data_IF_059422608406
#
_entry.id   IF_059422608406
#
_cell.length_a   1.000
_cell.length_b   1.000
_cell.length_c   1.000
_cell.angle_alpha   90.00
_cell.angle_beta   90.00
_cell.angle_gamma   90.00
#
_symmetry.space_group_name_H-M   'P 1'
#
loop_
_entity.id
_entity.type
_entity.pdbx_description
1 polymer ?
#
# COMPACT_ATOMS: atom_id res chain seq x y z
N UNK A 1 18.71 5.60 -15.49
CA UNK A 1 18.33 6.93 -14.69
C UNK A 1 19.50 6.93 -13.24
N UNK A 2 20.05 8.74 -13.05
CA UNK A 2 20.61 8.59 -12.10
C UNK A 2 19.02 9.06 -10.42
N UNK A 3 18.86 7.40 -9.74
CA UNK A 3 17.77 8.26 -8.60
C UNK A 3 18.26 9.63 -8.20
N UNK A 4 17.06 10.60 -8.29
CA UNK A 4 17.35 11.71 -7.37
C UNK A 4 15.67 11.68 -6.35
N UNK A 5 16.34 12.29 -5.65
CA UNK A 5 14.87 12.91 -4.82
C UNK A 5 14.21 14.05 -4.89
N UNK A 6 13.07 14.22 -5.38
CA UNK A 6 12.40 15.82 -5.80
C UNK A 6 11.73 16.03 -4.81
N UNK A 7 11.97 17.27 -4.23
CA UNK A 7 11.37 18.11 -3.17
C UNK A 7 10.83 19.54 -3.99
N UNK A 8 9.27 19.15 -4.26
CA UNK A 8 8.93 19.94 -4.67
C UNK A 8 8.26 21.19 -3.56
N UNK A 9 8.66 22.00 -3.25
CA UNK A 9 8.10 23.34 -2.54
C UNK A 9 7.62 24.40 -3.66
N UNK A 10 6.62 25.22 -3.11
CA UNK A 10 5.40 25.80 -3.86
C UNK A 10 6.66 27.36 -3.81
N UNK A 11 7.55 27.83 -3.12
CA UNK A 11 8.04 28.68 -2.75
C UNK A 11 9.84 28.54 -3.36
N UNK A 12 9.78 27.63 -4.02
CA UNK A 12 10.56 27.03 -5.04
C UNK A 12 10.79 27.33 -6.32
N UNK A 13 10.78 28.00 -7.07
CA UNK A 13 10.37 28.02 -8.68
C UNK A 13 11.38 26.86 -9.91
N UNK A 14 11.93 25.68 -8.94
CA UNK A 14 12.96 24.96 -9.75
C UNK A 14 12.38 23.52 -8.34
N UNK A 15 12.00 22.48 -8.72
CA UNK A 15 11.91 21.19 -8.26
C UNK A 15 13.59 21.10 -8.10
N UNK A 16 13.88 20.82 -6.12
CA UNK A 16 14.85 20.75 -6.11
C UNK A 16 15.32 18.94 -6.25
N UNK A 17 16.38 18.84 -7.36
CA UNK A 17 16.51 17.68 -7.61
C UNK A 17 17.78 17.23 -6.90
N UNK A 18 17.53 15.81 -5.67
CA UNK A 18 18.46 15.89 -4.47
C UNK A 18 19.54 14.49 -5.25
N UNK A 19 20.55 14.90 -5.66
CA UNK A 19 21.73 14.31 -5.49
C UNK A 19 22.54 13.33 -4.73
N UNK A 20 22.44 11.74 -4.44
CA UNK A 20 22.54 10.84 -3.33
C UNK A 20 24.23 11.35 -3.65
N UNK A 21 24.68 11.81 -3.94
CA UNK A 21 26.40 11.31 -4.15
C UNK A 21 26.84 12.09 -2.94
N UNK A 22 26.58 13.04 -1.93
CA UNK A 22 27.06 13.04 -0.50
C UNK A 22 26.29 12.64 0.57
N UNK A 23 26.61 12.39 1.63
CA UNK A 23 26.42 12.37 3.33
C UNK A 23 25.26 13.70 3.76
N UNK A 24 23.88 13.88 3.05
CA UNK A 24 23.47 14.63 3.54
C UNK A 24 22.28 14.64 4.42
N UNK A 25 22.23 15.28 5.45
CA UNK A 25 20.71 15.02 6.38
C UNK A 25 20.37 16.45 5.92
N UNK A 26 19.10 16.32 5.89
CA UNK A 26 17.67 17.26 5.63
C UNK A 26 16.43 16.77 6.62
N UNK A 27 16.58 18.00 7.36
CA UNK A 27 15.50 17.86 8.23
C UNK A 27 14.57 18.87 7.81
N UNK A 28 13.35 18.20 7.58
CA UNK A 28 12.05 18.65 6.73
C UNK A 28 11.22 19.27 8.13
N UNK A 29 11.38 20.77 8.25
CA UNK A 29 10.98 21.74 8.98
C UNK A 29 9.28 21.64 9.61
N UNK A 30 8.76 21.03 8.51
CA UNK A 30 6.98 20.99 8.53
C UNK A 30 6.68 19.17 9.45
N UNK A 31 7.94 18.13 9.12
CA UNK A 31 7.20 16.79 9.64
C UNK A 31 7.39 15.89 10.81
N UNK A 32 8.71 16.70 11.25
CA UNK A 32 9.14 16.70 12.42
C UNK A 32 10.74 15.14 11.86
N UNK A 33 10.64 15.09 10.36
CA UNK A 33 11.65 14.10 10.29
C UNK A 33 13.15 14.24 9.48
N UNK A 34 13.60 13.42 9.93
CA UNK A 34 15.02 13.66 9.60
C UNK A 34 15.88 12.86 8.48
N UNK A 35 15.82 13.08 7.14
CA UNK A 35 16.52 11.87 6.54
C UNK A 35 17.84 12.55 5.96
N UNK A 36 18.49 11.07 6.09
CA UNK A 36 20.37 10.78 6.03
C UNK A 36 20.44 9.83 5.44
N UNK A 37 21.04 10.36 4.22
CA UNK A 37 21.91 9.67 3.26
C UNK A 37 23.29 8.59 3.33
N UNK A 38 23.35 7.60 3.35
CA UNK A 38 24.31 6.90 3.27
C UNK A 38 24.89 6.24 2.53
N UNK A 39 26.60 6.73 2.32
CA UNK A 39 27.27 6.18 1.16
C UNK A 39 27.79 4.69 2.09
N UNK A 40 28.23 3.58 1.03
CA UNK A 40 29.08 2.32 1.26
C UNK A 40 30.19 2.56 2.15
N UNK A 41 30.81 3.48 2.21
CA UNK A 41 32.04 3.87 3.11
C UNK A 41 31.51 3.93 4.52
N UNK A 42 30.37 4.47 4.65
CA UNK A 42 29.60 4.83 6.21
C UNK A 42 28.86 3.87 6.65
N UNK A 43 28.36 2.90 5.63
CA UNK A 43 27.64 1.20 5.87
C UNK A 43 29.10 0.73 6.72
N UNK A 44 29.97 0.43 6.73
CA UNK A 44 30.78 -0.55 7.19
C UNK A 44 31.00 -0.10 9.09
N UNK A 45 30.55 1.16 9.06
CA UNK A 45 30.85 1.66 10.49
C UNK A 45 29.62 1.46 11.14
N UNK A 46 28.51 1.75 10.45
CA UNK A 46 27.01 1.32 10.91
C UNK A 46 26.44 0.17 11.01
N UNK A 47 26.36 -0.44 11.92
CA UNK A 47 25.52 -1.96 12.28
C UNK A 47 24.17 -2.15 11.54
N UNK A 48 23.67 -1.23 12.07
CA UNK A 48 22.16 -0.92 11.30
C UNK A 48 22.07 -1.11 9.69
N UNK A 49 22.99 -0.15 9.28
CA UNK A 49 22.99 -0.16 7.54
C UNK A 49 23.55 -1.35 7.22
N UNK A 50 24.18 -1.93 7.84
CA UNK A 50 25.37 -3.10 7.75
C UNK A 50 24.20 -4.27 8.25
N UNK A 51 23.12 -4.05 8.52
CA UNK A 51 22.40 -5.59 8.77
C UNK A 51 21.20 -5.35 7.75
N UNK A 52 20.68 -3.90 7.08
CA UNK A 52 20.06 -3.92 6.17
C UNK A 52 20.72 -4.38 4.71
N UNK A 53 21.77 -3.88 4.56
CA UNK A 53 22.54 -4.42 3.09
C UNK A 53 22.63 -5.91 2.85
N UNK A 54 22.91 -6.70 4.28
CA UNK A 54 23.35 -8.06 4.31
C UNK A 54 21.69 -8.50 4.14
N UNK A 55 20.67 -8.12 4.26
CA UNK A 55 19.22 -9.07 3.98
C UNK A 55 19.23 -8.94 2.58
N UNK A 56 19.46 -7.76 1.83
CA UNK A 56 19.30 -7.39 0.13
C UNK A 56 20.29 -8.25 -0.28
N UNK A 57 21.64 -8.48 0.50
CA UNK A 57 22.31 -9.38 -0.73
C UNK A 57 22.10 -10.70 -0.31
N UNK A 58 21.13 -11.18 0.75
CA UNK A 58 21.07 -12.63 0.83
C UNK A 58 19.74 -13.05 -0.05
N UNK A 59 18.92 -11.83 0.23
CA UNK A 59 17.50 -11.82 -1.00
C UNK A 59 18.19 -12.31 -2.57
N UNK A 60 19.03 -11.25 -2.89
CA UNK A 60 19.67 -11.43 -4.56
C UNK A 60 20.31 -12.87 -4.53
N UNK A 61 21.02 -13.06 -3.79
CA UNK A 61 21.33 -14.72 -3.50
C UNK A 61 20.29 -15.56 -3.82
N UNK A 62 19.35 -15.86 -3.03
CA UNK A 62 18.23 -16.32 -2.80
C UNK A 62 17.50 -16.73 -4.19
N UNK A 63 17.22 -14.94 -4.86
CA UNK A 63 16.69 -15.53 -5.82
C UNK A 63 17.58 -15.87 -7.52
N UNK A 64 18.72 -16.05 -7.55
CA UNK A 64 19.97 -16.65 -8.02
C UNK A 64 19.83 -15.68 -9.40
N UNK A 65 19.96 -14.62 -9.59
CA UNK A 65 19.80 -13.46 -10.46
C UNK A 65 20.95 -12.37 -10.69
N UNK A 66 21.20 -12.63 -11.99
CA UNK A 66 22.25 -11.45 -11.99
C UNK A 66 22.34 -10.55 -12.56
N UNK A 67 20.76 -10.20 -12.93
CA UNK A 67 20.18 -8.42 -13.14
C UNK A 67 19.88 -8.20 -12.22
N UNK A 68 20.28 -8.23 -10.76
CA UNK A 68 20.22 -7.61 -9.09
C UNK A 68 21.73 -7.35 -9.06
N UNK A 69 21.66 -6.10 -8.84
CA UNK A 69 22.94 -5.53 -7.96
C UNK A 69 22.39 -4.32 -6.63
N UNK A 70 23.28 -4.16 -5.65
CA UNK A 70 23.58 -3.17 -5.05
C UNK A 70 24.91 -2.58 -4.90
N UNK A 71 24.31 -1.61 -4.82
CA UNK A 71 25.79 -0.03 -4.39
C UNK A 71 26.55 -0.08 -3.32
N UNK A 72 25.59 -0.94 -2.25
CA UNK A 72 26.34 -0.40 -0.49
C UNK A 72 25.74 0.60 -0.49
N UNK A 73 24.98 1.59 -0.80
CA UNK A 73 24.13 2.88 -0.66
C UNK A 73 23.16 1.94 0.09
N UNK A 74 22.81 3.02 1.46
CA UNK A 74 21.55 2.90 1.88
C UNK A 74 21.39 4.25 2.86
N UNK A 75 19.75 4.58 2.67
CA UNK A 75 18.80 5.56 2.87
C UNK A 75 18.61 5.65 4.78
N UNK A 76 18.27 6.38 5.04
CA UNK A 76 17.87 6.53 6.57
C UNK A 76 16.76 7.62 6.95
N UNK A 77 15.53 6.69 6.94
CA UNK A 77 14.85 7.72 7.97
C UNK A 77 14.52 8.04 8.97
N UNK A 78 14.80 9.11 9.53
CA UNK A 78 14.45 9.44 10.93
C UNK A 78 12.90 10.01 11.16
N UNK A 79 12.16 9.78 12.06
CA UNK A 79 10.93 10.31 12.27
C UNK A 79 10.97 10.84 13.85
N UNK A 80 11.30 11.84 13.99
CA UNK A 80 10.92 12.65 15.47
C UNK A 80 9.58 12.92 16.10
N UNK A 81 8.84 12.20 15.57
CA UNK A 81 7.66 11.75 16.39
C UNK A 81 7.36 11.37 17.88
N UNK A 82 7.00 11.85 18.77
CA UNK A 82 6.83 11.24 19.81
C UNK A 82 8.05 11.02 20.99
N UNK A 83 7.73 10.04 21.87
CA UNK A 83 8.70 9.55 23.08
C UNK A 83 9.96 8.73 22.70
N UNK A 84 9.87 8.11 21.54
CA UNK A 84 11.04 7.38 20.79
C UNK A 84 11.38 7.44 19.30
N UNK A 85 12.78 7.82 18.93
CA UNK A 85 13.36 8.09 17.64
C UNK A 85 12.90 6.68 16.86
N UNK A 86 11.57 6.82 15.99
CA UNK A 86 11.47 5.65 14.96
C UNK A 86 12.66 5.67 13.59
N UNK A 87 13.18 4.64 13.42
CA UNK A 87 14.52 4.33 12.27
C UNK A 87 14.08 3.38 11.03
N UNK A 88 14.22 3.57 10.21
CA UNK A 88 13.59 2.88 9.14
C UNK A 88 15.12 2.91 7.89
N UNK A 89 15.56 1.34 8.25
CA UNK A 89 16.91 1.87 6.82
C UNK A 89 16.64 0.86 5.57
N UNK A 90 16.39 1.82 4.40
CA UNK A 90 15.88 1.36 2.94
C UNK A 90 17.54 1.03 2.64
N UNK A 91 17.68 -0.04 1.56
CA UNK A 91 18.86 -0.45 1.01
C UNK A 91 18.79 -0.20 -0.39
N UNK A 92 19.39 0.47 -1.14
CA UNK A 92 19.67 0.64 -2.41
C UNK A 92 19.43 -0.89 -3.40
N UNK A 93 18.75 -1.11 -4.39
CA UNK A 93 18.42 -1.85 -5.35
C UNK A 93 18.49 -1.84 -6.65
N UNK A 94 19.10 -2.18 -7.37
CA UNK A 94 18.86 -2.01 -8.84
C UNK A 94 18.27 -3.37 -9.24
N UNK A 95 17.73 -3.05 -10.10
CA UNK A 95 17.31 -4.60 -11.04
C UNK A 95 17.14 -3.78 -12.80
N UNK A 96 17.73 -4.07 -13.66
CA UNK A 96 18.44 -3.49 -14.71
C UNK A 96 18.94 -2.42 -14.59
N UNK A 97 17.63 -1.60 -15.13
CA UNK A 97 18.32 0.03 -15.33
C UNK A 97 18.11 0.93 -14.55
N UNK A 98 16.84 0.29 -13.33
CA UNK A 98 16.09 0.46 -12.47
C UNK A 98 16.39 0.99 -11.32
N UNK A 99 16.45 1.68 -10.19
CA UNK A 99 16.75 1.75 -8.75
C UNK A 99 15.72 2.09 -8.14
N UNK A 100 16.35 1.47 -7.29
CA UNK A 100 15.43 1.32 -6.08
C UNK A 100 15.83 1.48 -4.33
N UNK A 101 15.24 2.28 -3.76
CA UNK A 101 15.29 2.15 -2.11
C UNK A 101 14.64 1.20 -1.35
N UNK A 102 14.85 0.11 -0.97
CA UNK A 102 13.83 -0.83 -0.76
C UNK A 102 13.84 -0.97 1.01
N UNK A 103 12.77 -0.85 1.61
CA UNK A 103 12.41 -1.75 3.29
C UNK A 103 12.37 -3.15 2.95
N UNK A 104 13.13 -4.09 3.97
CA UNK A 104 13.22 -5.67 3.30
C UNK A 104 11.74 -6.24 4.69
N UNK A 105 11.28 -7.10 4.76
CA UNK A 105 10.32 -7.43 5.77
C UNK A 105 10.71 -9.33 5.51
N UNK A 106 11.05 -10.19 6.31
CA UNK A 106 10.82 -12.10 5.80
C UNK A 106 11.72 -12.09 5.11
N UNK A 107 13.13 -11.71 4.59
CA UNK A 107 13.60 -12.42 3.86
C UNK A 107 14.56 -13.13 4.27
N UNK A 108 14.79 -12.79 5.44
CA UNK A 108 15.94 -13.64 6.81
C UNK A 108 15.41 -15.15 6.80
N UNK A 109 14.11 -15.29 6.84
CA UNK A 109 13.51 -16.50 7.44
C UNK A 109 13.38 -17.20 5.58
N UNK A 110 13.71 -16.60 4.59
CA UNK A 110 13.70 -17.32 3.58
C UNK A 110 14.85 -18.59 3.40
N UNK A 111 14.47 -19.59 2.53
CA UNK A 111 15.43 -20.57 2.02
C UNK A 111 16.62 -20.19 1.43
N UNK A 112 17.54 -20.82 1.46
CA UNK A 112 18.58 -20.25 0.35
C UNK A 112 18.55 -20.16 -1.22
N UNK A 113 17.47 -21.11 -1.62
CA UNK A 113 17.22 -20.71 -3.25
C UNK A 113 15.60 -21.17 -2.94
N UNK A 114 15.36 -19.62 -4.20
CA UNK A 114 13.54 -19.60 -4.36
C UNK A 114 12.97 -20.93 -5.39
N UNK A 115 13.40 -21.39 -5.99
CA UNK A 115 13.24 -22.94 -6.62
C UNK A 115 12.74 -23.95 -5.92
N UNK A 116 12.88 -24.18 -4.58
CA UNK A 116 12.16 -25.30 -3.92
C UNK A 116 10.54 -24.30 -3.44
N UNK A 117 10.66 -23.32 -3.90
CA UNK A 117 8.68 -22.83 -3.97
C UNK A 117 8.08 -23.29 -5.16
N UNK A 118 6.67 -23.91 -5.18
CA UNK A 118 6.02 -24.58 -6.13
C UNK A 118 5.28 -23.33 -7.16
N UNK A 119 5.23 -22.07 -6.51
CA UNK A 119 4.56 -20.40 -6.96
C UNK A 119 4.72 -19.70 -6.33
N UNK A 120 4.97 -18.25 -6.63
CA UNK A 120 5.63 -16.82 -5.97
C UNK A 120 4.06 -16.27 -6.39
N UNK A 121 3.29 -15.80 -5.05
CA UNK A 121 2.31 -14.63 -5.25
C UNK A 121 2.43 -13.38 -5.10
N UNK A 122 2.41 -12.36 -5.54
CA UNK A 122 2.95 -11.27 -5.69
C UNK A 122 1.63 -10.53 -4.91
N UNK A 123 2.00 -9.60 -4.10
CA UNK A 123 0.99 -8.74 -3.73
C UNK A 123 1.41 -7.93 -3.42
N UNK A 124 0.49 -6.58 -3.74
CA UNK A 124 0.43 -5.36 -3.56
C UNK A 124 -1.26 -4.70 -3.23
N UNK A 125 -1.29 -3.56 -2.98
CA UNK A 125 -2.08 -2.74 -2.95
C UNK A 125 -2.51 -0.97 -3.21
N UNK A 126 -2.80 -0.42 -3.34
CA UNK A 126 -2.67 1.17 -3.23
C UNK A 126 -4.25 1.60 -2.36
N UNK A 127 -3.76 2.83 -1.87
CA UNK A 127 -4.88 3.37 -1.12
C UNK A 127 -5.52 4.31 -2.18
N UNK A 128 -6.63 4.54 -1.59
CA UNK A 128 -7.82 5.38 -2.39
C UNK A 128 -7.27 6.92 -2.18
N UNK A 129 -7.58 7.53 -2.73
CA UNK A 129 -7.47 9.28 -2.43
C UNK A 129 -6.38 9.75 -1.78
N UNK A 130 -6.23 10.74 -2.07
CA UNK A 130 -4.89 11.69 -1.38
C UNK A 130 -5.45 12.24 -0.32
N UNK A 131 -4.85 12.58 0.33
CA UNK A 131 -5.34 13.20 2.01
C UNK A 131 -6.08 14.53 1.49
N UNK A 132 -5.83 15.73 0.21
CA UNK A 132 -6.88 16.56 -0.25
C UNK A 132 -7.43 16.33 -1.00
N UNK A 133 -8.00 15.06 -1.62
CA UNK A 133 -8.72 14.88 -2.77
C UNK A 133 -10.02 14.73 -1.87
N UNK A 134 -10.33 14.63 -0.32
CA UNK A 134 -11.45 14.43 -0.59
C UNK A 134 -11.69 14.89 1.69
N UNK A 135 -12.67 15.22 1.67
CA UNK A 135 -13.15 15.87 2.86
C UNK A 135 -14.72 15.57 3.32
N UNK A 136 -15.35 15.69 4.29
CA UNK A 136 -16.78 15.74 4.96
C UNK A 136 -16.35 17.28 5.44
N UNK A 137 -17.98 17.75 5.46
CA UNK A 137 -17.73 19.20 6.02
C UNK A 137 -18.94 18.62 6.77
N UNK A 138 -19.03 18.89 8.46
CA UNK A 138 -19.94 18.48 9.16
C UNK A 138 -20.81 20.20 9.67
N UNK A 139 -22.23 19.65 10.55
CA UNK A 139 -23.04 20.23 10.31
C UNK A 139 -22.39 21.72 11.51
N UNK A 140 -21.06 22.35 12.01
CA UNK A 140 -20.55 23.21 12.32
C UNK A 140 -19.71 23.84 11.40
N UNK A 141 -20.05 23.25 10.20
CA UNK A 141 -19.01 23.83 9.33
C UNK A 141 -17.13 23.37 9.12
N UNK A 142 -16.98 22.36 10.12
CA UNK A 142 -15.80 21.72 10.16
C UNK A 142 -15.94 21.19 9.28
N UNK A 143 -14.31 20.99 8.29
CA UNK A 143 -14.06 19.66 7.36
C UNK A 143 -13.25 19.02 7.96
N UNK A 144 -13.66 17.96 8.31
CA UNK A 144 -13.17 16.38 8.57
C UNK A 144 -12.61 15.63 7.81
N UNK A 145 -11.36 15.09 7.77
CA UNK A 145 -10.87 13.81 6.54
C UNK A 145 -11.83 12.69 7.15
N UNK A 146 -11.78 12.09 5.80
CA UNK A 146 -13.12 11.24 6.42
C UNK A 146 -12.53 9.84 5.99
N UNK A 147 -10.89 9.96 5.81
CA UNK A 147 -10.02 8.87 5.44
C UNK A 147 -9.17 8.05 7.07
N UNK A 148 -9.48 8.69 8.37
CA UNK A 148 -8.39 8.86 8.97
C UNK A 148 -9.46 7.78 10.28
N UNK A 149 -8.64 7.50 11.22
CA UNK A 149 -9.12 6.58 12.61
C UNK A 149 -9.48 7.90 13.75
N UNK A 150 -9.72 9.17 13.36
CA UNK A 150 -9.77 9.95 14.47
C UNK A 150 -11.02 10.59 14.10
N UNK A 151 -11.96 9.70 13.12
CA UNK A 151 -13.48 9.73 12.67
C UNK A 151 -13.91 9.56 13.99
N UNK A 152 -13.72 8.27 14.85
CA UNK A 152 -13.92 8.38 16.48
C UNK A 152 -14.53 9.55 17.35
N UNK A 153 -13.50 10.18 17.16
CA UNK A 153 -13.66 11.92 18.15
C UNK A 153 -14.61 12.63 17.59
N UNK A 154 -15.24 12.48 16.39
CA UNK A 154 -16.01 13.25 15.78
C UNK A 154 -17.44 13.34 16.13
N UNK A 155 -17.20 14.49 16.68
CA UNK A 155 -19.13 14.99 17.61
C UNK A 155 -20.13 15.73 17.09
N UNK A 156 -19.78 16.19 15.87
CA UNK A 156 -21.06 16.96 14.83
C UNK A 156 -21.43 16.46 13.77
N UNK A 157 -21.92 15.76 13.32
CA UNK A 157 -22.84 14.95 11.79
C UNK A 157 -21.68 15.67 10.55
N UNK A 158 -21.63 14.93 9.82
CA UNK A 158 -21.44 15.02 8.35
C UNK A 158 -22.20 15.66 8.06
N UNK A 159 -22.34 16.61 7.03
CA UNK A 159 -23.56 16.72 6.07
C UNK A 159 -23.01 16.83 4.43
N UNK A 160 -22.24 16.83 4.36
CA UNK A 160 -21.91 16.81 3.10
C UNK A 160 -20.56 16.21 2.65
N UNK A 161 -20.41 15.98 1.55
CA UNK A 161 -18.50 15.64 1.20
C UNK A 161 -17.81 15.97 -0.44
N UNK A 162 -17.04 16.90 -0.08
CA UNK A 162 -16.52 17.44 -1.14
C UNK A 162 -15.44 16.18 -1.65
N UNK A 163 -15.37 16.19 -2.96
CA UNK A 163 -14.70 14.83 -3.93
C UNK A 163 -13.74 15.88 -5.01
N UNK A 164 -12.67 15.74 -4.89
CA UNK A 164 -12.02 15.78 -6.49
C UNK A 164 -11.71 14.60 -7.39
N UNK A 165 -12.26 14.48 -8.56
CA UNK A 165 -12.53 13.39 -9.48
C UNK A 165 -11.31 13.13 -10.04
N UNK A 166 -10.44 13.99 -10.05
CA UNK A 166 -9.12 13.84 -10.30
C UNK A 166 -8.16 12.76 -9.75
N UNK A 167 -7.24 12.24 -10.23
CA UNK A 167 -6.59 11.54 -9.56
C UNK A 167 -5.37 12.27 -9.07
N UNK A 168 -5.07 11.37 -7.71
CA UNK A 168 -4.06 12.28 -6.91
C UNK A 168 -2.45 11.83 -7.01
N UNK A 169 -1.76 13.19 -6.91
CA UNK A 169 -0.30 12.81 -7.07
C UNK A 169 0.09 11.41 -6.58
N UNK A 170 -0.89 10.99 -5.05
CA UNK A 170 -0.19 9.75 -4.40
C UNK A 170 -0.71 8.45 -4.84
N UNK A 171 -1.79 8.48 -5.99
CA UNK A 171 -2.70 7.11 -6.72
C UNK A 171 -1.20 6.78 -7.64
N UNK A 172 -1.04 8.45 -8.68
CA UNK A 172 -0.27 8.10 -9.74
C UNK A 172 0.81 7.68 -9.48
N UNK A 173 1.66 8.28 -8.66
CA UNK A 173 2.78 7.82 -8.17
C UNK A 173 3.23 6.02 -7.84
N UNK A 174 2.15 6.22 -6.83
CA UNK A 174 2.31 4.50 -6.52
C UNK A 174 2.31 3.89 -7.40
N UNK A 175 1.05 3.72 -8.29
CA UNK A 175 0.61 3.16 -9.60
C UNK A 175 1.85 2.75 -10.34
N UNK A 176 2.82 3.59 -10.66
CA UNK A 176 3.83 3.93 -11.36
C UNK A 176 5.04 3.33 -10.25
N UNK A 177 5.17 3.66 -9.47
CA UNK A 177 6.49 2.99 -8.66
C UNK A 177 6.20 2.12 -8.48
N UNK A 178 5.22 1.36 -7.60
CA UNK A 178 5.10 -0.17 -7.42
C UNK A 178 4.81 -1.04 -8.97
N UNK A 179 4.15 -0.65 -10.36
CA UNK A 179 3.95 -1.60 -11.04
C UNK A 179 5.52 -1.59 -11.99
N UNK A 180 6.23 -0.88 -11.91
CA UNK A 180 7.98 -1.08 -12.03
C UNK A 180 8.19 -2.10 -11.67
N UNK A 181 8.18 -1.87 -10.12
CA UNK A 181 8.41 -2.66 -8.88
C UNK A 181 8.76 -4.07 -9.08
N UNK A 182 6.83 -4.26 -9.25
CA UNK A 182 6.68 -5.18 -9.68
C UNK A 182 7.28 -6.18 -10.94
N UNK A 183 6.80 -5.52 -11.95
CA UNK A 183 7.71 -6.05 -13.45
C UNK A 183 9.03 -6.29 -13.47
N UNK A 184 9.92 -5.30 -12.51
CA UNK A 184 11.25 -5.52 -12.49
C UNK A 184 11.57 -7.34 -11.66
N UNK A 185 10.76 -7.12 -10.44
CA UNK A 185 11.05 -7.98 -9.57
C UNK A 185 10.42 -9.54 -10.45
N UNK A 186 9.61 -9.50 -11.22
CA UNK A 186 9.12 -11.27 -11.84
C UNK A 186 10.15 -10.93 -12.89
N UNK A 187 10.85 -10.31 -13.38
CA UNK A 187 12.01 -10.31 -14.46
C UNK A 187 13.23 -11.20 -13.86
N UNK A 188 13.37 -11.00 -12.27
CA UNK A 188 14.50 -12.12 -11.83
C UNK A 188 14.06 -13.16 -11.13
N UNK A 189 12.85 -13.01 -11.54
CA UNK A 189 11.92 -14.76 -10.94
C UNK A 189 12.70 -15.92 -12.13
N UNK A 190 13.35 -16.97 -11.44
CA UNK A 190 13.48 -18.40 -12.37
C UNK A 190 11.94 -18.40 -13.21
N UNK A 191 12.41 -18.60 -14.66
CA UNK A 191 11.39 -18.93 -15.27
C UNK A 191 10.44 -20.43 -15.25
N UNK A 192 11.07 -21.17 -14.52
CA UNK A 192 10.59 -22.18 -14.28
C UNK A 192 9.46 -22.10 -12.94
N UNK A 193 9.36 -21.03 -12.32
CA UNK A 193 8.49 -20.77 -10.81
C UNK A 193 7.36 -20.04 -11.44
N UNK A 194 5.84 -20.24 -11.96
CA UNK A 194 5.05 -19.99 -12.07
C UNK A 194 4.58 -18.77 -11.02
N UNK A 195 3.75 -17.36 -11.45
CA UNK A 195 3.81 -16.44 -10.25
C UNK A 195 1.94 -16.08 -10.59
N UNK A 196 1.27 -15.52 -9.88
CA UNK A 196 0.49 -14.32 -9.98
C UNK A 196 0.15 -13.13 -9.09
N UNK A 197 -0.37 -12.16 -9.45
CA UNK A 197 -0.49 -11.00 -8.62
C UNK A 197 -1.50 -11.06 -8.06
N UNK A 198 -2.16 -10.31 -6.73
CA UNK A 198 -3.03 -9.78 -6.39
C UNK A 198 -2.82 -8.49 -5.63
N UNK A 199 -3.69 -7.81 -6.11
CA UNK A 199 -4.16 -6.32 -6.04
C UNK A 199 -5.11 -6.03 -5.06
N UNK A 200 -5.03 -5.79 -3.82
CA UNK A 200 -5.65 -5.49 -2.53
C UNK A 200 -6.20 -3.80 -2.67
N UNK A 201 -7.09 -3.49 -3.72
CA UNK A 201 -7.27 -2.24 -3.87
C UNK A 201 -8.57 -1.75 -2.79
N UNK A 202 -8.52 -1.49 -1.67
CA UNK A 202 -9.59 -0.76 -0.42
C UNK A 202 -10.95 -0.23 -1.38
N UNK A 203 -12.13 -1.02 -0.93
CA UNK A 203 -13.77 -0.80 -1.62
C UNK A 203 -14.58 -0.84 0.07
N UNK A 204 -14.90 -1.85 0.12
CA UNK A 204 -15.94 -2.20 1.10
C UNK A 204 -15.29 -1.66 2.31
N UNK A 205 -13.37 -1.62 2.71
CA UNK A 205 -13.11 -1.15 3.48
C UNK A 205 -12.88 0.46 4.25
N UNK A 206 -13.38 1.10 2.92
CA UNK A 206 -14.05 2.62 3.39
C UNK A 206 -15.50 3.00 3.64
N UNK A 207 -15.93 2.00 3.10
CA UNK A 207 -17.62 1.93 3.66
C UNK A 207 -17.73 1.48 5.18
N UNK A 208 -17.22 0.48 5.66
CA UNK A 208 -17.43 -0.15 6.95
C UNK A 208 -16.68 1.13 7.94
N UNK A 209 -15.78 1.95 7.62
CA UNK A 209 -15.39 2.86 8.43
C UNK A 209 -15.92 3.84 8.75
N UNK A 210 -17.57 4.44 7.71
CA UNK A 210 -18.41 5.47 8.11
C UNK A 210 -19.45 4.46 8.93
N UNK A 211 -19.74 3.08 8.51
CA UNK A 211 -20.88 2.42 9.39
C UNK A 211 -20.48 2.78 10.89
N UNK A 212 -19.81 2.79 11.37
CA UNK A 212 -19.52 3.28 12.73
C UNK A 212 -20.09 4.44 12.80
N UNK A 213 -19.90 5.17 12.27
CA UNK A 213 -20.25 6.80 12.28
C UNK A 213 -21.90 6.73 11.57
N UNK A 214 -22.33 5.90 11.23
CA UNK A 214 -23.41 5.91 10.70
C UNK A 214 -24.54 5.29 12.16
N UNK A 215 -23.98 4.15 12.79
CA UNK A 215 -24.15 3.47 14.00
C UNK A 215 -24.48 4.93 14.92
N UNK A 216 -23.55 5.98 15.48
CA UNK A 216 -23.67 6.88 16.04
C UNK A 216 -24.87 8.10 15.15
N UNK A 217 -25.35 8.13 14.45
CA UNK A 217 -25.75 9.33 13.57
C UNK A 217 -25.16 10.36 13.36
N UNK A 218 -24.24 10.21 13.05
CA UNK A 218 -23.25 11.47 12.44
C UNK A 218 -23.20 11.20 10.64
N UNK A 219 -23.57 10.10 10.60
CA UNK A 219 -23.41 10.56 9.04
C UNK A 219 -25.23 9.93 8.54
N UNK A 220 -25.57 10.40 7.53
CA UNK A 220 -27.07 9.91 7.31
C UNK A 220 -26.85 8.91 5.94
N UNK A 221 -28.37 7.96 5.97
CA UNK A 221 -27.75 6.52 4.63
C UNK A 221 -27.96 7.53 3.16
N UNK A 222 -28.54 8.51 3.01
CA UNK A 222 -27.94 9.23 1.55
C UNK A 222 -26.23 9.41 1.51
N UNK A 223 -26.10 10.12 2.50
CA UNK A 223 -24.37 10.39 2.23
C UNK A 223 -23.50 9.29 2.22
N UNK A 224 -23.99 8.65 2.82
CA UNK A 224 -23.50 6.85 3.02
C UNK A 224 -23.28 6.07 1.45
N UNK A 225 -24.51 6.27 1.00
CA UNK A 225 -24.87 5.83 0.21
C UNK A 225 -23.58 6.80 -0.96
N UNK A 226 -24.06 8.18 -1.06
CA UNK A 226 -23.11 8.95 -1.74
C UNK A 226 -21.95 8.18 -1.62
N UNK A 227 -20.95 8.35 -0.72
CA UNK A 227 -20.10 7.52 -0.67
C UNK A 227 -19.19 6.47 -1.14
N UNK A 228 -20.35 5.10 -0.69
CA UNK A 228 -20.36 4.08 -1.84
C UNK A 228 -19.90 4.12 -3.00
N UNK A 229 -20.81 4.91 -3.91
CA UNK A 229 -20.41 5.48 -5.16
C UNK A 229 -19.03 6.24 -5.57
N UNK A 230 -18.84 7.07 -4.36
CA UNK A 230 -17.34 7.71 -5.17
C UNK A 230 -16.44 6.76 -4.58
N UNK A 231 -16.40 5.67 -3.49
CA UNK A 231 -14.91 4.84 -3.26
C UNK A 231 -15.51 3.89 -4.61
N UNK A 232 -16.44 3.09 -5.00
CA UNK A 232 -16.72 2.32 -6.09
C UNK A 232 -16.17 3.02 -7.17
N UNK A 233 -16.40 4.34 -7.61
CA UNK A 233 -16.02 4.35 -8.69
C UNK A 233 -14.55 5.32 -8.55
N UNK A 234 -13.68 5.91 -7.61
CA UNK A 234 -12.35 5.63 -7.13
C UNK A 234 -11.72 4.25 -7.05
N UNK A 235 -11.89 3.38 -6.69
CA UNK A 235 -11.49 1.81 -6.73
C UNK A 235 -11.32 1.47 -7.86
N UNK A 236 -12.16 1.39 -8.96
CA UNK A 236 -12.36 1.32 -10.33
C UNK A 236 -11.39 1.80 -11.64
N UNK A 237 -11.22 2.75 -10.84
CA UNK A 237 -10.58 3.58 -11.73
C UNK A 237 -8.73 3.51 -11.20
N UNK A 238 -8.65 3.38 -10.15
CA UNK A 238 -7.33 2.58 -9.30
C UNK A 238 -7.10 1.65 -10.25
N UNK A 239 -7.56 0.32 -9.61
CA UNK A 239 -7.30 -1.02 -9.93
C UNK A 239 -7.33 -0.93 -11.50
N UNK A 240 -8.09 -0.90 -12.33
CA UNK A 240 -7.96 -0.23 -13.87
C UNK A 240 -6.60 -0.21 -14.58
N UNK A 241 -6.42 0.94 -13.66
CA UNK A 241 -4.82 1.71 -14.10
C UNK A 241 -3.82 1.02 -13.51
N UNK A 242 -3.91 0.42 -12.35
CA UNK A 242 -3.08 -0.29 -12.13
C UNK A 242 -2.56 -1.51 -12.49
N UNK A 243 -3.68 -2.60 -12.76
CA UNK A 243 -3.60 -3.93 -13.63
C UNK A 243 -3.21 -3.36 -14.94
N UNK A 244 -3.48 -2.57 -15.73
CA UNK A 244 -3.25 -1.93 -17.36
C UNK A 244 -1.69 -1.78 -17.23
N UNK A 245 -1.09 -0.72 -16.05
CA UNK A 245 -0.03 -0.50 -15.47
C UNK A 245 1.03 -1.21 -15.51
N UNK A 246 1.04 -2.52 -14.94
CA UNK A 246 1.72 -3.84 -14.58
C UNK A 246 1.49 -4.59 -16.14
N UNK A 247 0.24 -4.86 -16.85
CA UNK A 247 0.30 -5.50 -17.98
C UNK A 247 1.26 -4.82 -18.95
N UNK A 248 0.82 -3.74 -19.36
CA UNK A 248 1.69 -3.02 -20.28
C UNK A 248 3.43 -3.79 -20.08
N UNK A 249 4.24 -3.25 -18.86
CA UNK A 249 5.60 -3.46 -18.34
C UNK A 249 5.72 -5.32 -18.40
N UNK A 250 4.59 -5.50 -17.99
CA UNK A 250 4.80 -7.05 -18.21
C UNK A 250 4.83 -7.57 -19.90
N UNK A 251 4.18 -6.75 -20.52
CA UNK A 251 4.02 -7.15 -21.59
C UNK A 251 5.59 -6.23 -22.65
N UNK A 252 6.22 -5.69 -22.03
CA UNK A 252 7.13 -5.00 -22.65
C UNK A 252 8.58 -5.45 -22.34
N UNK A 253 8.43 -6.21 -21.10
CA UNK A 253 9.20 -7.24 -21.03
C UNK A 253 9.18 -8.71 -21.78
N UNK A 254 8.25 -9.01 -22.49
CA UNK A 254 8.11 -10.42 -23.21
C UNK A 254 7.95 -11.24 -21.92
N UNK A 255 6.97 -10.99 -20.81
CA UNK A 255 7.04 -11.79 -19.72
C UNK A 255 5.76 -12.98 -19.83
N UNK A 256 6.25 -13.91 -20.17
CA UNK A 256 4.84 -14.41 -20.71
C UNK A 256 4.52 -15.56 -19.27
N UNK A 257 5.17 -16.02 -18.53
CA UNK A 257 4.71 -16.63 -16.88
C UNK A 257 3.29 -16.32 -15.79
N UNK A 258 2.98 -15.11 -15.93
CA UNK A 258 1.83 -14.31 -15.56
C UNK A 258 0.80 -15.61 -15.36
N UNK A 259 0.36 -16.35 -14.54
CA UNK A 259 -0.60 -17.04 -14.07
C UNK A 259 -2.28 -16.13 -14.20
N UNK A 260 -2.52 -15.10 -13.55
CA UNK A 260 -3.27 -14.18 -13.21
C UNK A 260 -2.86 -13.09 -12.73
N UNK A 261 -3.76 -11.86 -12.76
CA UNK A 261 -3.60 -10.52 -12.03
C UNK A 261 -4.87 -11.03 -11.38
N UNK A 262 -4.97 -11.04 -10.32
CA UNK A 262 -6.25 -10.87 -9.93
C UNK A 262 -6.70 -9.81 -8.53
N UNK A 263 -8.03 -9.77 -8.28
CA UNK A 263 -7.98 -8.19 -7.18
C UNK A 263 -8.80 -9.49 -5.91
N UNK A 264 -8.31 -8.40 -5.02
CA UNK A 264 -8.45 -9.19 -3.25
C UNK A 264 -9.77 -9.15 -3.56
N UNK A 265 -10.82 -10.26 -2.54
CA UNK A 265 -12.19 -10.25 -2.44
C UNK A 265 -12.59 -10.34 -1.39
N UNK A 266 -11.60 -10.25 0.18
CA UNK A 266 -12.01 -11.02 1.20
C UNK A 266 -13.24 -10.22 1.82
N UNK A 267 -13.65 -9.06 1.40
CA UNK A 267 -15.57 -9.10 1.45
C UNK A 267 -16.66 -8.78 0.70
N UNK A 268 -16.31 -9.63 -0.40
CA UNK A 268 -16.75 -10.05 -1.39
C UNK A 268 -17.90 -10.69 -0.57
N UNK A 269 -18.47 -11.85 0.16
CA UNK A 269 -19.16 -12.38 0.52
C UNK A 269 -20.17 -11.51 1.15
N UNK A 270 -19.78 -10.36 2.09
CA UNK A 270 -20.64 -9.09 2.49
C UNK A 270 -20.97 -7.93 2.00
N UNK A 271 -20.60 -8.31 0.70
CA UNK A 271 -20.92 -6.85 -0.28
C UNK A 271 -22.24 -6.71 -0.19
N UNK A 272 -23.43 -7.86 -1.05
CA UNK A 272 -25.01 -7.51 -1.02
C UNK A 272 -25.62 -7.22 0.26
N UNK A 273 -24.97 -7.72 1.36
CA UNK A 273 -25.76 -7.26 2.82
C UNK A 273 -25.18 -6.15 3.33
N UNK A 274 -23.93 -5.32 2.97
CA UNK A 274 -24.05 -4.25 2.86
C UNK A 274 -24.93 -2.86 2.23
N UNK A 275 -24.82 -3.35 1.20
CA UNK A 275 -25.31 -2.72 -0.03
C UNK A 275 -26.92 -2.83 0.15
N UNK A 276 -27.46 -3.32 0.44
CA UNK A 276 -29.24 -3.91 0.73
C UNK A 276 -29.45 -3.02 2.14
N UNK A 277 -28.50 -3.00 2.77
CA UNK A 277 -28.91 -2.53 4.41
C UNK A 277 -28.82 -1.13 4.50
N UNK A 278 -27.52 -0.56 3.11
CA UNK A 278 -27.93 1.15 3.16
C UNK A 278 -28.71 1.97 2.58
N UNK A 279 -29.07 0.64 1.24
CA UNK A 279 -30.31 1.27 0.83
C UNK A 279 -31.31 1.13 0.83
N UNK A 280 -31.75 -0.22 2.10
CA UNK A 280 -32.94 -0.31 2.78
C UNK A 280 -32.44 0.74 3.77
N UNK A 281 -31.95 1.24 4.52
CA UNK A 281 -31.96 2.41 5.45
C UNK A 281 -32.25 1.53 6.41
N UNK A 282 -31.57 0.41 6.67
CA UNK A 282 -31.01 -1.07 7.87
C UNK A 282 -29.85 -1.01 7.85
N UNK A 283 -29.58 -0.70 9.36
CA UNK A 283 -28.01 -0.83 9.74
C UNK A 283 -27.58 -2.28 9.52
N UNK A 284 -26.33 -2.56 8.36
CA UNK A 284 -26.07 -3.85 8.78
C UNK A 284 -25.77 -4.62 10.10
N UNK A 285 -26.37 -5.82 10.19
CA UNK A 285 -25.43 -6.12 11.47
C UNK A 285 -24.14 -6.97 11.78
N UNK A 286 -23.28 -6.22 12.42
CA UNK A 286 -21.67 -7.02 12.39
C UNK A 286 -21.81 -8.18 12.56
N UNK A 287 -22.90 -8.53 13.78
CA UNK A 287 -22.30 -9.96 13.60
C UNK A 287 -23.44 -11.35 12.66
N UNK A 288 -24.02 -10.65 11.56
CA UNK A 288 -24.12 -11.44 10.97
C UNK A 288 -23.30 -11.56 9.59
N UNK A 289 -22.55 -10.02 9.80
CA UNK A 289 -21.74 -10.09 8.08
C UNK A 289 -20.46 -10.84 9.09
N UNK A 290 -19.73 -10.92 10.23
CA UNK A 290 -18.78 -12.16 10.34
C UNK A 290 -19.12 -13.69 10.58
N UNK A 291 -20.35 -13.63 10.15
CA UNK A 291 -21.18 -15.28 10.50
C UNK A 291 -21.15 -15.58 8.56
N UNK A 292 -21.09 -14.50 8.37
CA UNK A 292 -21.27 -14.73 6.68
C UNK A 292 -20.05 -15.24 6.27
N UNK A 293 -19.06 -14.17 6.70
CA UNK A 293 -17.41 -14.12 6.30
C UNK A 293 -16.80 -15.59 6.90
N UNK A 294 -17.07 -16.12 7.80
CA UNK A 294 -16.74 -17.18 8.63
C UNK A 294 -17.59 -18.12 7.93
N UNK A 295 -18.42 -18.69 7.28
CA UNK A 295 -19.52 -19.46 7.10
C UNK A 295 -18.29 -20.05 4.85
N UNK A 296 -18.28 -19.05 4.56
CA UNK A 296 -17.20 -19.33 3.47
C UNK A 296 -15.88 -19.00 3.29
N UNK A 297 -15.14 -19.26 4.10
CA UNK A 297 -13.60 -18.84 3.95
C UNK A 297 -13.27 -19.54 5.69
N UNK A 298 -12.23 -20.29 5.42
CA UNK A 298 -11.61 -20.93 6.55
C UNK A 298 -10.59 -20.00 7.14
N UNK A 299 -9.87 -19.17 6.18
CA UNK A 299 -9.46 -17.93 7.02
C UNK A 299 -10.04 -17.22 7.76
N UNK A 300 -10.89 -16.49 7.37
CA UNK A 300 -11.64 -15.91 7.93
C UNK A 300 -12.40 -16.80 9.00
N UNK A 301 -12.49 -17.77 9.54
CA UNK A 301 -13.39 -19.13 10.55
C UNK A 301 -11.94 -18.41 11.55
N UNK A 302 -10.64 -18.79 11.13
CA UNK A 302 -9.86 -19.13 11.85
C UNK A 302 -9.06 -17.58 12.83
N UNK A 303 -9.28 -16.52 11.70
CA UNK A 303 -9.17 -15.07 12.12
C UNK A 303 -10.02 -14.58 13.13
N UNK A 304 -11.35 -15.23 12.79
CA UNK A 304 -12.78 -14.71 13.47
C UNK A 304 -12.61 -15.07 14.96
N UNK A 305 -12.31 -16.61 15.11
CA UNK A 305 -12.05 -17.47 16.67
C UNK A 305 -10.83 -16.81 17.33
N UNK A 306 -9.97 -16.13 16.79
CA UNK A 306 -8.62 -16.07 17.16
C UNK A 306 -8.96 -14.61 17.90
N UNK A 307 -9.25 -13.51 17.23
CA UNK A 307 -9.50 -12.14 17.83
C UNK A 307 -10.99 -11.97 16.26
N UNK A 308 -11.88 -11.85 17.12
CA UNK A 308 -13.51 -11.50 16.54
C UNK A 308 -13.72 -9.83 16.94
N UNK A 309 -13.83 -9.35 15.28
CA UNK A 309 -14.33 -7.72 15.37
C UNK A 309 -15.36 -7.45 16.16
N UNK A 310 -15.50 -6.34 17.14
CA UNK A 310 -16.46 -5.89 18.03
C UNK A 310 -17.01 -4.42 17.10
N UNK A 311 -16.12 -4.31 15.92
CA UNK A 311 -16.65 -3.13 15.51
C UNK A 311 -16.20 -3.30 13.71
N UNK A 312 -17.42 -2.38 12.75
CA UNK A 312 -16.82 -2.18 11.44
C UNK A 312 -15.10 -1.99 11.34
N UNK A 313 -14.79 -0.82 11.83
CA UNK A 313 -13.30 -0.48 11.71
C UNK A 313 -12.66 -1.86 12.13
N UNK A 314 -12.63 -2.34 13.13
CA UNK A 314 -12.06 -3.88 13.23
C UNK A 314 -12.11 -4.84 12.21
N UNK A 315 -13.97 -5.04 11.64
CA UNK A 315 -13.61 -5.89 10.37
C UNK A 315 -12.47 -5.60 9.17
N UNK A 316 -13.01 -3.84 9.25
CA UNK A 316 -11.88 -3.44 7.91
C UNK A 316 -10.67 -3.89 8.12
N UNK A 317 -10.31 -3.52 9.18
CA UNK A 317 -8.73 -4.05 9.51
C UNK A 317 -8.34 -5.65 9.46
N UNK A 318 -9.25 -6.25 9.66
CA UNK A 318 -8.92 -7.75 9.72
C UNK A 318 -9.10 -8.31 8.22
N UNK A 319 -9.78 -7.98 7.83
CA UNK A 319 -9.66 -7.37 6.42
C UNK A 319 -8.57 -7.91 5.58
N UNK A 320 -7.44 -7.11 5.68
CA UNK A 320 -6.26 -6.62 5.39
C UNK A 320 -5.54 -7.60 5.42
N UNK A 321 -5.64 -8.17 6.48
CA UNK A 321 -4.53 -9.59 7.28
C UNK A 321 -5.27 -10.56 6.67
N UNK A 322 -6.70 -11.08 6.52
CA UNK A 322 -6.80 -12.27 5.68
C UNK A 322 -6.97 -11.85 4.42
N UNK A 323 -6.87 -11.10 3.49
CA UNK A 323 -6.15 -10.86 2.16
C UNK A 323 -5.34 -11.66 1.76
N UNK A 324 -4.45 -11.10 2.39
CA UNK A 324 -2.54 -11.12 3.05
C UNK A 324 -2.74 -12.71 3.15
N UNK A 325 -3.19 -13.27 4.43
CA UNK A 325 -2.83 -14.64 4.61
C UNK A 325 -3.36 -15.86 4.04
N UNK A 326 -5.06 -15.40 2.85
CA UNK A 326 -5.37 -16.39 1.71
C UNK A 326 -3.92 -16.40 0.87
N UNK A 327 -3.04 -15.53 0.87
CA UNK A 327 -2.32 -16.04 -0.45
C UNK A 327 -1.28 -16.91 0.17
N UNK A 328 -0.59 -16.88 1.44
CA UNK A 328 0.24 -17.58 2.33
C UNK A 328 0.17 -18.62 3.11
N UNK A 329 -0.94 -18.77 4.22
CA UNK A 329 -1.06 -19.74 4.49
C UNK A 329 -1.83 -20.84 3.71
N UNK A 330 -0.99 -22.08 4.62
CA UNK A 330 -0.60 -23.68 4.05
C UNK A 330 -0.89 -24.22 5.05
N UNK A 331 -1.71 -25.45 5.09
CA UNK A 331 -1.00 -26.34 5.78
C UNK A 331 0.22 -27.31 5.69
N UNK A 332 1.03 -27.84 6.81
CA UNK A 332 2.53 -28.11 6.78
C UNK A 332 2.59 -29.14 5.23
N UNK A 333 1.71 -30.06 5.07
CA UNK A 333 1.94 -30.95 4.07
C UNK A 333 1.50 -30.35 3.20
N UNK A 334 1.38 -29.52 2.48
CA UNK A 334 0.46 -28.70 1.19
C UNK A 334 2.47 -28.19 0.57
N UNK A 335 2.36 -28.48 -0.56
CA UNK A 335 3.33 -27.72 -1.39
C UNK A 335 3.57 -26.07 -0.71
N UNK A 336 5.02 -25.93 -0.58
CA UNK A 336 5.62 -24.62 -0.15
C UNK A 336 5.27 -23.41 -1.25
N UNK A 337 4.26 -22.48 -0.67
CA UNK A 337 4.12 -21.51 -1.66
C UNK A 337 4.90 -20.25 -0.84
N UNK A 338 5.01 -18.81 -1.77
CA UNK A 338 5.73 -17.82 -1.38
C UNK A 338 4.92 -16.54 -2.00
N UNK A 339 4.51 -15.72 -0.58
CA UNK A 339 4.05 -14.49 -0.69
C UNK A 339 5.15 -13.64 -0.64
N UNK A 340 5.31 -12.75 -1.89
CA UNK A 340 6.10 -11.45 -1.87
C UNK A 340 5.31 -10.72 -1.92
N UNK A 341 4.98 -9.55 -0.90
CA UNK A 341 4.38 -8.35 -0.49
C UNK A 341 5.59 -6.86 -1.53
N UNK A 342 5.31 -6.49 -2.27
CA UNK A 342 5.39 -5.20 -3.10
C UNK A 342 4.62 -4.09 -3.08
N UNK A 343 4.93 -3.15 -2.08
CA UNK A 343 3.69 -2.45 -1.23
C UNK A 343 4.55 -0.97 -1.05
N UNK A 344 3.57 -0.14 -0.29
CA UNK A 344 3.99 0.97 0.45
C UNK A 344 4.96 0.99 1.61
N UNK A 345 5.67 1.59 1.89
CA UNK A 345 6.42 1.58 3.17
C UNK A 345 5.48 1.21 4.74
N UNK A 346 4.41 2.26 4.50
CA UNK A 346 3.55 2.42 5.41
C UNK A 346 2.21 0.56 5.51
N UNK A 347 2.47 0.22 4.59
CA UNK A 347 2.13 -1.11 4.51
C UNK A 347 2.24 -2.62 5.74
N UNK A 348 3.57 -2.14 5.51
CA UNK A 348 4.91 -3.34 6.69
C UNK A 348 3.92 -3.62 7.77
N UNK A 349 2.75 -3.23 8.61
CA UNK A 349 1.94 -3.80 9.46
C UNK A 349 1.17 -4.43 9.26
N UNK A 350 0.60 -4.38 7.93
CA UNK A 350 -0.32 -5.59 7.21
C UNK A 350 0.56 -7.27 7.68
N UNK A 351 1.79 -7.08 7.34
CA UNK A 351 3.30 -8.21 7.22
C UNK A 351 3.17 -8.69 8.60
N UNK A 352 3.60 -7.56 9.79
CA UNK A 352 3.78 -7.50 10.76
C UNK A 352 2.19 -8.51 11.81
N UNK A 353 1.16 -7.99 11.14
CA UNK A 353 -0.01 -8.55 12.32
C UNK A 353 -0.52 -9.90 11.27
N UNK A 354 0.08 -9.86 9.93
CA UNK A 354 -0.45 -11.76 9.40
C UNK A 354 0.66 -12.30 10.48
N UNK A 355 2.07 -12.15 10.69
CA UNK A 355 2.84 -12.97 11.21
C UNK A 355 2.56 -13.50 12.94
N UNK A 356 2.21 -12.17 12.99
CA UNK A 356 0.87 -12.41 14.65
C UNK A 356 0.13 -13.74 14.72
N UNK A 357 -0.77 -12.85 13.91
CA UNK A 357 -1.95 -14.11 13.17
C UNK A 357 -1.73 -15.68 13.01
N UNK A 358 -0.79 -15.50 12.61
CA UNK A 358 0.04 -17.52 12.26
C UNK A 358 1.00 -17.91 13.26
N UNK A 359 1.07 -17.13 14.11
CA UNK A 359 1.62 -17.43 15.49
C UNK A 359 0.57 -18.14 16.33
N UNK A 360 -0.74 -16.63 16.22
CA UNK A 360 -1.67 -17.05 17.46
C UNK A 360 -2.73 -18.38 17.12
N UNK A 361 -3.15 -18.70 15.18
CA UNK A 361 -3.46 -20.49 14.31
C UNK A 361 -3.28 -21.32 15.07
N UNK A 362 -1.67 -21.38 14.77
CA UNK A 362 -0.80 -22.31 15.58
C UNK A 362 -0.73 -22.80 17.01
N UNK A 363 -1.08 -21.65 17.85
CA UNK A 363 -1.26 -21.88 19.27
C UNK A 363 -2.90 -22.46 19.45
N UNK A 364 -3.63 -22.12 18.84
CA UNK A 364 -5.45 -22.53 18.61
C UNK A 364 -6.01 -23.47 17.99
N UNK A 365 -5.22 -23.94 17.09
CA UNK A 365 -5.18 -24.95 15.91
C UNK A 365 -4.59 -26.44 16.13
N UNK A 366 -5.99 -27.53 15.83
CA UNK A 366 -4.92 -28.39 15.85
C UNK A 366 -4.20 -29.31 14.69
N UNK A 367 -4.12 -28.15 13.88
CA UNK A 367 -3.16 -28.22 12.15
C UNK A 367 -1.93 -26.94 12.75
N UNK A 368 -1.14 -27.86 11.98
CA UNK A 368 -0.49 -26.75 11.83
C UNK A 368 -0.02 -25.90 10.50
N UNK A 369 -0.05 -24.37 10.45
CA UNK A 369 -0.32 -23.85 9.21
C UNK A 369 1.52 -23.18 9.47
N UNK A 370 1.52 -22.96 8.15
CA UNK A 370 2.84 -22.41 7.67
C UNK A 370 2.61 -20.95 6.71
N UNK A 371 2.90 -20.05 7.12
CA UNK A 371 2.83 -19.10 5.76
C UNK A 371 4.67 -18.56 5.79
N UNK A 372 5.05 -18.38 4.14
CA UNK A 372 6.64 -18.21 4.16
C UNK A 372 5.89 -16.66 2.90
N UNK A 373 5.90 -15.94 3.36
CA UNK A 373 6.25 -14.71 3.15
C UNK A 373 7.24 -13.55 3.56
N UNK A 374 7.63 -12.57 2.21
CA UNK A 374 8.52 -11.80 2.12
C UNK A 374 7.98 -10.07 1.38
N UNK A 375 8.68 -9.17 2.23
CA UNK A 375 8.36 -8.00 1.34
C UNK A 375 9.29 -7.01 1.26
N UNK A 376 9.19 -6.55 0.37
CA UNK A 376 10.14 -4.94 -0.66
C UNK A 376 9.15 -4.12 -0.35
N UNK A 377 9.41 -3.30 0.24
CA UNK A 377 8.74 -2.23 0.40
C UNK A 377 9.68 -0.68 -0.53
N UNK A 378 9.34 -0.48 -1.53
CA UNK A 378 10.26 0.73 -2.32
C UNK A 378 9.95 1.73 -1.84
N UNK A 379 10.24 2.73 -1.75
CA UNK A 379 10.42 4.00 -0.71
C UNK A 379 9.94 4.92 -2.09
N UNK A 380 9.10 5.73 -1.44
CA UNK A 380 8.82 7.08 -2.69
C UNK A 380 10.34 7.73 -3.22
N UNK A 381 9.90 7.85 -3.93
CA UNK A 381 11.02 9.08 -5.04
C UNK A 381 10.89 9.97 -5.36
N UNK A 382 9.86 10.49 -4.85
CA UNK A 382 8.98 12.06 -5.14
C UNK A 382 8.39 12.50 -3.81
N UNK A 383 9.15 13.74 -3.15
CA UNK A 383 8.85 14.19 -1.82
C UNK A 383 8.07 15.83 -2.46
N UNK A 384 6.62 15.84 -2.05
CA UNK A 384 6.26 16.85 -2.24
C UNK A 384 6.80 17.61 -0.65
N UNK A 385 6.37 19.33 -0.97
CA UNK A 385 7.24 19.70 0.82
C UNK A 385 6.33 20.15 1.42
N UNK A 386 4.69 19.27 1.50
CA UNK A 386 4.04 19.02 2.50
C UNK A 386 4.38 17.39 3.04
N UNK A 387 5.44 16.84 2.60
CA UNK A 387 6.18 16.03 2.53
C UNK A 387 5.34 14.40 1.95
N UNK A 388 6.26 12.93 2.27
CA UNK A 388 5.54 11.79 2.33
C UNK A 388 4.67 11.95 3.57
N UNK A 389 4.63 12.41 4.30
CA UNK A 389 3.41 12.25 5.50
C UNK A 389 2.18 13.10 5.26
N UNK A 390 2.86 14.08 4.53
CA UNK A 390 0.96 14.57 4.03
C UNK A 390 -0.15 14.56 2.78
N UNK A 391 0.70 13.66 2.07
CA UNK A 391 0.55 12.43 1.24
C UNK A 391 -0.44 11.06 1.70
N UNK A 392 -0.28 11.35 2.81
CA UNK A 392 -0.72 9.61 3.75
C UNK A 392 -1.43 10.39 5.68
N UNK A 393 -0.99 11.31 5.79
CA UNK A 393 -1.14 12.10 7.15
C UNK A 393 -2.10 12.91 7.10
N UNK A 394 -3.22 12.82 8.14
CA UNK A 394 -4.47 13.73 7.72
C UNK A 394 -4.47 14.77 9.00
N UNK A 395 -3.27 15.23 8.94
CA UNK A 395 -3.05 16.56 9.82
C UNK A 395 -2.18 17.81 9.37
N UNK A 396 -2.83 18.86 8.70
CA UNK A 396 -2.97 19.74 9.47
C UNK A 396 -3.67 21.17 8.15
N UNK A 397 -3.48 22.36 8.74
CA UNK A 397 -4.78 23.36 8.28
C UNK A 397 -4.56 23.62 6.63
N UNK A 398 -5.95 23.86 6.25
CA UNK A 398 -6.23 23.93 5.05
C UNK A 398 -6.65 24.87 3.95
N UNK A 399 -5.94 26.14 4.40
CA UNK A 399 -5.05 27.24 3.88
C UNK A 399 -4.39 27.69 2.81
N UNK A 400 -2.73 26.98 2.87
CA UNK A 400 -1.97 26.96 1.95
C UNK A 400 -2.18 26.01 0.59
N UNK A 401 -2.14 24.88 0.43
CA UNK A 401 -2.58 23.84 -1.22
C UNK A 401 -3.14 24.47 -1.90
N UNK A 402 -3.84 25.06 -2.36
CA UNK A 402 -5.49 25.05 -2.94
C UNK A 402 -4.14 25.51 -4.17
N UNK A 403 -3.30 25.73 -4.31
CA UNK A 403 -2.71 26.68 -5.76
C UNK A 403 -1.69 25.69 -6.64
N UNK A 404 -1.08 24.29 -6.13
CA UNK A 404 -0.20 23.83 -6.23
C UNK A 404 -0.98 22.90 -8.14
N UNK A 405 -0.52 23.76 -8.93
CA UNK A 405 -1.37 22.90 -9.88
C UNK A 405 -0.21 21.53 -9.93
N UNK A 406 -0.91 20.50 -10.25
CA UNK A 406 0.10 19.27 -10.30
C UNK A 406 1.02 19.15 -11.04
N UNK A 407 1.74 19.03 -11.36
CA UNK A 407 3.10 19.15 -12.61
C UNK A 407 3.56 17.68 -12.21
N UNK A 408 2.95 16.65 -13.23
CA UNK A 408 2.89 15.11 -13.69
C UNK A 408 4.09 15.59 -14.52
N UNK A 409 4.63 16.26 -15.07
CA UNK A 409 6.20 15.98 -15.80
C UNK A 409 7.21 15.43 -14.99
N UNK A 410 7.09 15.62 -14.29
CA UNK A 410 8.11 15.05 -13.39
C UNK A 410 8.28 13.02 -13.27
N UNK A 411 6.61 13.36 -13.17
CA UNK A 411 6.85 11.17 -13.51
C UNK A 411 7.00 10.76 -14.94
N UNK A 412 6.97 11.49 -15.78
CA UNK A 412 6.97 11.49 -17.47
C UNK A 412 9.12 11.28 -17.47
N UNK A 413 9.83 12.24 -16.43
CA UNK A 413 11.27 12.02 -16.14
C UNK A 413 11.76 10.45 -15.50
N UNK A 414 10.75 10.17 -14.70
CA UNK A 414 11.18 9.43 -13.95
C UNK A 414 10.88 7.54 -14.40
N UNK A 415 9.60 7.73 -14.83
CA UNK A 415 9.06 6.62 -15.62
C UNK A 415 8.40 6.55 -16.88
N UNK A 416 9.03 7.45 -17.53
CA UNK A 416 8.44 7.03 -19.10
C UNK A 416 7.12 8.06 -19.37
N UNK A 417 6.65 8.46 -20.60
CA UNK A 417 5.32 9.31 -20.65
C UNK A 417 4.30 8.41 -21.05
N UNK A 418 4.59 7.40 -21.37
CA UNK A 418 3.68 6.37 -21.99
C UNK A 418 2.20 5.84 -21.24
N UNK A 419 2.76 5.46 -20.03
CA UNK A 419 2.35 4.99 -18.92
C UNK A 419 1.63 6.32 -17.75
N UNK A 420 1.97 7.87 -17.61
CA UNK A 420 1.12 8.62 -17.50
C UNK A 420 -0.20 8.61 -18.30
N UNK A 421 0.37 8.88 -19.34
CA UNK A 421 -1.38 9.07 -20.48
C UNK A 421 -2.44 7.76 -20.19
N UNK A 422 -1.88 6.67 -19.98
CA UNK A 422 -2.92 5.94 -19.57
C UNK A 422 -3.71 5.94 -18.91
N UNK A 423 -3.01 5.83 -17.47
CA UNK A 423 -3.28 6.13 -16.26
C UNK A 423 -4.47 7.36 -16.20
N UNK A 424 -4.19 8.56 -16.84
CA UNK A 424 -4.87 9.84 -16.82
C UNK A 424 -6.47 9.50 -17.71
N UNK A 425 -6.03 8.45 -18.76
CA UNK A 425 -7.84 8.41 -19.72
C UNK A 425 -8.22 7.63 -18.19
N UNK A 426 -7.79 6.32 -17.70
CA UNK A 426 -8.40 5.54 -17.15
C UNK A 426 -9.39 6.31 -16.25
N UNK A 427 -8.67 7.27 -15.29
CA UNK A 427 -9.75 8.11 -14.72
C UNK A 427 -10.49 9.10 -15.22
N UNK A 428 -10.20 9.73 -16.31
CA UNK A 428 -11.30 10.48 -17.16
C UNK A 428 -12.09 9.48 -17.50
N UNK A 429 -12.12 8.04 -18.12
CA UNK A 429 -13.00 7.58 -18.71
C UNK A 429 -14.14 6.97 -17.16
N UNK A 430 -13.51 7.09 -16.38
CA UNK A 430 -14.14 6.61 -15.06
C UNK A 430 -15.10 7.75 -14.70
N UNK A 431 -14.81 8.92 -15.08
CA UNK A 431 -16.04 9.96 -14.55
C UNK A 431 -17.03 10.28 -15.26
N UNK A 432 -16.99 9.80 -16.97
CA UNK A 432 -17.88 9.89 -17.75
C UNK A 432 -19.09 8.89 -18.09
N UNK A 433 -18.48 7.71 -16.79
CA UNK A 433 -20.02 6.77 -16.87
C UNK A 433 -21.09 7.40 -16.08
N UNK A 434 -21.16 7.87 -15.55
CA UNK A 434 -21.97 8.46 -14.43
C UNK A 434 -22.77 10.18 -15.48
#
# INVERSE_FOLDING_TARGET
MQLGYYIYNDQLSQPFIWNPIYQQTVSHPILDKTFTFYHSNDIASNPFLKKASRRLDRFFTSLQSDSLSSNGSCFLEEIHGGKQLNRTVYSHMKIDEHEYYVFTQGIKDLPSSINQFSRIHIYSGICLFGAQTIYGTTANNQKVSVLTKRLNDLTSPITDFWLDDNPSFYEIESIVRLSHCISDFVSTLPASIPYSITLDEPRLQYVLYLLDLLERQLISYPLLEQWMNYVNRRHQAVLTSYKEAILALLKKKNLKHVISINDANGLSPIDQLITEGIVSRKMPDLAKLIAELSSNDECWALLCNISPPQTYQELSYLSYVRNFLQQCLKQADEPAELLFQIDNPMERKIYRYAKNYVKKINQTSDHQYQCHAAALFPHEQIFLATGPAELYYHQWDQQSVRNVQQDFSILEKLYSSTHQSLIMKNFQDASVVS
#
